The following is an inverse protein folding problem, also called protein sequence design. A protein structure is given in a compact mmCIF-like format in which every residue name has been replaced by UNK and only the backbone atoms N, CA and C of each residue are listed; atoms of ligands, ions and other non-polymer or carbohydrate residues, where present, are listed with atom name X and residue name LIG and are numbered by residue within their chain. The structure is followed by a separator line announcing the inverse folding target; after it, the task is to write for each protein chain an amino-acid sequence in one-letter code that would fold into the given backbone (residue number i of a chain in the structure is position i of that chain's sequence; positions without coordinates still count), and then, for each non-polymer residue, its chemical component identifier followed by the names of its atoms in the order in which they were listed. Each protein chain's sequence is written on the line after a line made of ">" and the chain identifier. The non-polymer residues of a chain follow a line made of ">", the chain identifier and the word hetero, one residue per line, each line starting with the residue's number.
data_IF_292062279247
#
_entry.id   IF_292062279247
#
_cell.length_a   1.000
_cell.length_b   1.000
_cell.length_c   1.000
_cell.angle_alpha   90.00
_cell.angle_beta   90.00
_cell.angle_gamma   90.00
#
_symmetry.space_group_name_H-M   'P 1'
#
loop_
_entity.id
_entity.type
_entity.pdbx_description
1 polymer ?
#
# COMPACT_ATOMS: atom_id res chain seq x y z
N UNK A 1 16.70 15.87 23.81
CA UNK A 1 15.02 15.81 23.62
C UNK A 1 14.33 16.71 23.00
N UNK A 2 14.50 16.69 21.83
CA UNK A 2 14.06 18.10 21.28
C UNK A 2 12.99 18.14 20.36
N UNK A 3 12.15 18.92 20.72
CA UNK A 3 10.55 18.90 20.15
C UNK A 3 10.95 18.64 18.49
N UNK A 4 11.53 18.15 17.58
CA UNK A 4 10.94 17.67 16.37
C UNK A 4 10.81 16.22 15.60
N UNK A 5 10.80 15.40 16.42
CA UNK A 5 10.77 13.81 16.39
C UNK A 5 9.08 13.76 16.21
N UNK A 6 8.30 14.40 17.37
CA UNK A 6 6.70 14.12 17.38
C UNK A 6 6.10 14.21 16.17
N UNK A 7 6.63 14.85 14.99
CA UNK A 7 5.40 15.41 14.05
C UNK A 7 5.58 14.05 12.81
N UNK A 8 6.46 13.46 13.00
CA UNK A 8 7.11 12.40 11.90
C UNK A 8 6.36 11.49 12.22
N UNK A 9 6.23 11.15 13.33
CA UNK A 9 5.39 10.01 14.01
C UNK A 9 3.85 9.74 14.08
N UNK A 10 2.84 11.35 13.67
CA UNK A 10 1.74 11.37 13.49
C UNK A 10 1.55 10.81 12.34
N UNK A 11 2.03 11.04 11.24
CA UNK A 11 1.55 10.81 9.68
C UNK A 11 2.18 8.97 9.62
N UNK A 12 2.41 8.41 10.26
CA UNK A 12 3.17 7.43 9.77
C UNK A 12 1.97 6.03 10.93
N UNK A 13 1.27 6.30 12.24
CA UNK A 13 0.49 5.64 12.78
C UNK A 13 -1.14 5.63 12.64
N UNK A 14 -1.21 6.42 11.40
CA UNK A 14 -2.85 6.41 11.31
C UNK A 14 -3.77 5.19 11.35
N UNK A 15 -3.37 4.00 11.03
CA UNK A 15 -4.07 2.51 10.80
C UNK A 15 -4.17 1.92 11.92
N UNK A 16 -4.16 2.19 13.22
CA UNK A 16 -5.15 1.03 14.19
C UNK A 16 -6.91 1.19 14.25
N UNK A 17 -7.22 0.67 13.30
CA UNK A 17 -9.05 0.48 13.44
C UNK A 17 -8.87 -0.53 14.82
N UNK A 18 -9.49 0.46 15.54
CA UNK A 18 -10.20 -0.17 16.39
C UNK A 18 -11.18 -0.50 16.12
N UNK A 19 -11.67 -1.70 17.35
CA UNK A 19 -12.83 -2.50 16.88
C UNK A 19 -14.26 -1.60 17.24
N UNK A 20 -14.76 -1.96 16.43
CA UNK A 20 -16.58 -1.53 16.35
C UNK A 20 -17.32 -2.57 15.90
N UNK A 21 -17.65 -3.54 16.89
CA UNK A 21 -18.73 -4.34 16.46
C UNK A 21 -20.19 -4.10 17.01
N UNK A 22 -21.34 -4.48 16.07
CA UNK A 22 -22.22 -3.54 16.90
C UNK A 22 -23.41 -4.38 15.54
N UNK A 23 -23.90 -5.08 15.37
CA UNK A 23 -25.06 -6.13 15.04
C UNK A 23 -26.18 -5.19 14.10
N UNK A 24 -27.07 -5.93 12.91
CA UNK A 24 -27.88 -6.33 12.47
C UNK A 24 -28.38 -5.81 11.27
N UNK A 25 -28.85 -7.11 10.51
CA UNK A 25 -29.05 -6.96 9.14
C UNK A 25 -30.41 -6.13 8.70
N UNK A 26 -30.08 -5.31 7.87
CA UNK A 26 -31.10 -4.81 6.52
C UNK A 26 -30.73 -3.81 5.93
N UNK A 27 -29.38 -3.89 5.25
CA UNK A 27 -28.97 -2.97 3.86
C UNK A 27 -27.92 -4.01 3.06
N UNK A 28 -28.02 -4.95 2.89
CA UNK A 28 -27.33 -6.14 1.88
C UNK A 28 -28.62 -5.08 -0.04
N UNK A 29 -26.96 -4.62 -0.57
CA UNK A 29 -27.43 -4.79 -2.35
C UNK A 29 -26.81 -3.02 -2.53
N UNK A 30 -26.10 -2.62 -1.52
CA UNK A 30 -25.02 -0.89 -2.62
C UNK A 30 -23.83 -1.27 -2.79
N UNK A 31 -22.96 -1.94 -2.52
CA UNK A 31 -21.31 -2.18 -2.24
C UNK A 31 -20.91 -2.60 -3.41
N UNK A 32 -21.49 -3.54 -4.31
CA UNK A 32 -20.73 -4.40 -5.33
C UNK A 32 -19.36 -3.66 -6.19
N UNK A 33 -19.90 -2.43 -6.56
CA UNK A 33 -18.53 -1.61 -7.33
C UNK A 33 -17.86 -1.28 -6.43
N UNK A 34 -17.88 -0.62 -4.73
CA UNK A 34 -17.04 -0.47 -4.18
C UNK A 34 -16.07 -1.56 -3.31
N UNK A 35 -16.17 -2.98 -3.43
CA UNK A 35 -15.55 -3.87 -3.09
C UNK A 35 -15.46 -4.19 -1.89
N UNK A 36 -16.37 -3.67 -0.79
CA UNK A 36 -15.98 -3.56 0.42
C UNK A 36 -15.56 -2.57 1.31
N UNK A 37 -15.39 -1.41 0.37
CA UNK A 37 -14.81 -0.17 0.80
C UNK A 37 -15.74 0.37 1.75
N UNK A 38 -15.75 1.49 3.24
CA UNK A 38 -16.70 2.07 3.31
C UNK A 38 -16.60 3.77 3.47
N UNK A 39 -16.19 3.82 2.18
CA UNK A 39 -16.81 5.07 1.51
C UNK A 39 -15.81 5.60 0.17
N UNK A 40 -16.49 6.23 -1.08
CA UNK A 40 -15.99 6.64 -2.23
C UNK A 40 -14.53 7.49 -2.48
N UNK A 41 -14.45 7.63 -0.54
CA UNK A 41 -13.01 8.43 -0.25
C UNK A 41 -12.26 7.65 0.49
N UNK A 42 -12.35 5.91 0.08
CA UNK A 42 -11.12 5.08 0.96
C UNK A 42 -10.09 4.54 0.06
N UNK A 43 -9.88 5.20 -1.36
CA UNK A 43 -8.95 5.36 -2.19
C UNK A 43 -8.37 6.49 -2.70
N UNK A 44 -7.41 7.22 -1.46
CA UNK A 44 -6.68 8.25 -1.81
C UNK A 44 -5.29 8.54 -2.50
N UNK A 45 -4.69 7.59 -2.87
CA UNK A 45 -3.46 7.22 -3.90
C UNK A 45 -3.62 8.18 -4.81
N UNK A 46 -4.94 8.39 -5.52
CA UNK A 46 -4.55 9.42 -7.09
C UNK A 46 -5.01 10.54 -6.71
N UNK A 47 -5.88 11.04 -5.48
CA UNK A 47 -6.68 12.10 -4.57
C UNK A 47 -7.91 11.51 -5.13
N UNK A 48 -9.02 12.70 -5.02
CA UNK A 48 -10.21 12.20 -5.65
C UNK A 48 -10.69 14.48 -5.99
N UNK A 49 -11.44 13.97 -6.98
CA UNK A 49 -12.33 15.09 -7.58
C UNK A 49 -11.35 15.86 -8.73
N UNK A 50 -11.48 17.51 -8.79
CA UNK A 50 -10.73 17.90 -10.32
C UNK A 50 -9.71 18.19 -10.14
N UNK A 51 -8.83 17.81 -9.10
CA UNK A 51 -7.55 17.88 -8.87
C UNK A 51 -6.82 16.70 -8.71
N UNK A 52 -7.86 15.15 -9.11
CA UNK A 52 -7.49 14.03 -9.24
C UNK A 52 -5.84 13.96 -10.16
N UNK A 53 -5.23 12.89 -10.07
CA UNK A 53 -4.11 12.59 -10.71
C UNK A 53 -4.52 12.02 -12.07
N UNK A 54 -4.78 12.86 -13.11
CA UNK A 54 -4.55 12.79 -14.65
C UNK A 54 -4.18 11.22 -15.23
N UNK A 55 -3.19 11.29 -15.17
CA UNK A 55 -2.27 10.15 -14.57
C UNK A 55 -2.52 8.99 -14.33
N UNK A 56 -3.95 8.58 -13.19
CA UNK A 56 -4.66 7.73 -12.60
C UNK A 56 -4.24 6.58 -13.30
N UNK A 57 -5.41 6.16 -15.13
CA UNK A 57 -5.42 5.37 -15.44
C UNK A 57 -4.14 5.02 -16.37
N UNK A 58 -3.27 5.54 -16.10
CA UNK A 58 -2.01 5.23 -16.71
C UNK A 58 -0.91 4.04 -15.88
N UNK A 59 -0.94 4.83 -14.54
CA UNK A 59 -0.40 4.12 -13.68
C UNK A 59 -0.97 3.27 -13.16
N UNK A 60 -2.18 3.12 -13.39
CA UNK A 60 -3.24 1.89 -12.87
C UNK A 60 -2.53 0.50 -13.91
N UNK A 61 -2.62 0.80 -15.35
CA UNK A 61 -2.28 -0.05 -16.24
C UNK A 61 -0.59 -0.71 -16.42
N UNK A 62 -0.02 0.46 -16.22
CA UNK A 62 1.36 0.28 -16.48
C UNK A 62 1.61 -0.46 -15.15
N UNK A 63 1.75 -0.22 -13.98
CA UNK A 63 1.77 -1.03 -12.68
C UNK A 63 1.30 -2.14 -13.00
N UNK A 64 -0.07 -2.94 -13.17
CA UNK A 64 -0.74 -4.21 -13.64
C UNK A 64 0.15 -5.43 -14.26
N UNK A 65 0.52 -4.39 -16.21
CA UNK A 65 1.36 -4.79 -16.61
C UNK A 65 3.17 -5.40 -16.34
N UNK A 66 3.58 -4.40 -15.48
CA UNK A 66 4.60 -4.51 -14.99
C UNK A 66 4.56 -5.64 -13.35
N UNK A 67 3.75 -5.74 -13.05
CA UNK A 67 3.54 -6.71 -11.66
C UNK A 67 3.08 -8.10 -12.13
N UNK A 68 2.54 -8.28 -13.35
CA UNK A 68 1.96 -9.74 -14.21
C UNK A 68 3.27 -10.25 -14.45
N UNK A 69 3.86 -9.18 -15.38
CA UNK A 69 5.32 -9.78 -15.70
C UNK A 69 6.39 -10.23 -14.55
N UNK A 70 6.44 -9.35 -13.61
CA UNK A 70 6.89 -9.64 -12.28
C UNK A 70 7.20 -11.17 -11.76
N UNK A 71 5.58 -11.14 -11.10
CA UNK A 71 5.43 -12.45 -10.56
C UNK A 71 5.18 -13.61 -10.64
N UNK A 72 5.37 -13.50 -12.22
CA UNK A 72 4.99 -14.40 -13.46
C UNK A 72 5.89 -15.13 -13.20
N UNK A 73 7.15 -14.40 -13.41
CA UNK A 73 8.48 -14.10 -14.42
C UNK A 73 9.47 -15.34 -12.93
N UNK A 74 9.24 -14.64 -12.18
CA UNK A 74 10.20 -14.63 -11.00
C UNK A 74 10.00 -14.59 -9.69
N UNK A 75 10.35 -15.61 -9.04
CA UNK A 75 10.61 -15.70 -7.19
C UNK A 75 11.20 -14.89 -6.57
N UNK A 76 11.04 -14.13 -5.63
CA UNK A 76 12.13 -13.13 -4.94
C UNK A 76 11.70 -13.79 -3.32
N UNK A 77 12.51 -13.31 -2.66
CA UNK A 77 13.54 -13.70 -1.47
C UNK A 77 14.07 -12.89 -1.45
N UNK A 78 13.90 -11.88 0.70
CA UNK A 78 14.70 -10.60 0.94
C UNK A 78 16.33 -11.43 1.28
N UNK A 79 17.08 -10.37 0.68
CA UNK A 79 18.05 -10.65 1.51
C UNK A 79 18.55 -10.38 2.89
N UNK A 80 17.55 -9.76 3.65
CA UNK A 80 17.74 -9.55 4.73
C UNK A 80 16.45 -10.37 5.44
N UNK A 81 16.25 -11.65 5.88
CA UNK A 81 14.78 -12.06 6.70
C UNK A 81 14.14 -11.63 7.68
N UNK A 82 15.13 -10.44 8.78
CA UNK A 82 14.40 -9.83 9.68
C UNK A 82 13.12 -9.11 8.51
N UNK A 83 13.68 -8.09 7.88
CA UNK A 83 13.01 -7.10 6.93
C UNK A 83 11.95 -8.13 6.46
N UNK A 84 11.30 -9.56 6.80
CA UNK A 84 9.56 -9.88 6.75
C UNK A 84 8.59 -9.20 7.49
N UNK A 85 9.04 -9.24 8.87
CA UNK A 85 8.40 -8.36 9.79
C UNK A 85 8.29 -6.71 9.62
N UNK A 86 7.20 -6.54 8.95
CA UNK A 86 7.53 -5.00 8.71
C UNK A 86 7.86 -4.00 9.83
N UNK A 87 7.59 -4.55 10.85
CA UNK A 87 8.27 -3.42 11.78
C UNK A 87 9.79 -3.47 11.99
N UNK A 88 10.26 -4.09 11.33
CA UNK A 88 12.12 -3.85 10.95
C UNK A 88 12.06 -3.04 9.54
N UNK A 89 11.12 -2.97 9.08
CA UNK A 89 10.86 -1.96 7.53
C UNK A 89 10.99 -0.51 8.14
N UNK A 90 12.09 0.04 8.14
CA UNK A 90 11.99 1.94 8.30
C UNK A 90 11.74 2.44 7.04
N UNK A 91 10.72 3.06 6.78
CA UNK A 91 10.03 3.93 5.80
C UNK A 91 10.65 5.21 5.93
N UNK A 92 11.06 6.00 4.89
CA UNK A 92 11.90 7.40 5.26
C UNK A 92 10.78 8.15 4.13
N UNK A 93 10.28 9.05 4.70
CA UNK A 93 9.47 10.15 4.23
C UNK A 93 10.05 11.12 2.89
N UNK A 94 9.38 11.96 2.65
CA UNK A 94 9.72 13.22 1.73
C UNK A 94 8.61 13.26 0.49
N UNK A 95 9.17 13.72 -0.48
CA UNK A 95 8.13 13.59 -1.28
C UNK A 95 7.77 12.63 -1.97
N UNK A 96 8.18 11.27 -1.96
CA UNK A 96 7.58 9.88 -1.77
C UNK A 96 7.97 9.24 -0.28
N UNK A 97 7.09 8.12 0.19
CA UNK A 97 7.81 7.39 0.57
C UNK A 97 8.61 6.35 0.29
N UNK A 98 9.89 5.73 0.56
CA UNK A 98 10.34 4.38 0.42
C UNK A 98 10.98 4.26 1.20
N UNK A 99 11.66 2.61 1.75
CA UNK A 99 12.80 2.18 2.43
C UNK A 99 13.81 3.14 2.75
N UNK A 100 13.95 3.35 3.99
CA UNK A 100 15.49 4.07 4.48
C UNK A 100 17.01 3.67 3.81
N UNK A 101 16.97 2.18 4.19
CA UNK A 101 18.32 1.34 3.52
C UNK A 101 17.91 0.75 2.10
N UNK A 102 16.95 1.25 1.16
CA UNK A 102 16.76 0.32 0.29
C UNK A 102 15.93 -1.11 0.82
N UNK A 103 15.71 -2.27 -0.21
CA UNK A 103 15.10 -3.33 -0.14
C UNK A 103 15.83 -3.52 -1.24
N UNK A 104 16.67 -5.05 -0.63
CA UNK A 104 17.69 -5.83 -1.23
C UNK A 104 17.01 -6.98 -1.23
N UNK A 105 16.52 -7.66 -2.81
CA UNK A 105 16.03 -9.07 -2.96
C UNK A 105 17.14 -9.75 -3.38
N UNK A 106 17.08 -11.29 -3.97
CA UNK A 106 17.36 -12.32 -4.45
C UNK A 106 16.00 -12.84 -5.57
N UNK A 107 16.17 -12.56 -6.66
CA UNK A 107 15.35 -12.75 -7.53
C UNK A 107 15.71 -14.22 -8.58
N UNK A 108 15.22 -15.39 -8.49
CA UNK A 108 15.10 -16.37 -8.96
C UNK A 108 14.28 -16.47 -10.28
N UNK A 109 14.50 -17.06 -11.63
CA UNK A 109 13.53 -17.19 -12.87
C UNK A 109 13.14 -18.84 -12.28
N UNK A 110 11.79 -18.24 -12.41
CA UNK A 110 10.67 -19.57 -12.67
C UNK A 110 10.59 -20.20 -13.88
N UNK A 111 10.38 -21.65 -14.08
CA UNK A 111 10.35 -22.25 -15.59
C UNK A 111 8.51 -22.62 -15.81
N UNK A 112 7.91 -22.29 -17.04
CA UNK A 112 6.73 -22.50 -17.52
C UNK A 112 5.70 -21.37 -17.35
N UNK A 113 6.04 -20.37 -17.37
CA UNK A 113 5.26 -19.05 -17.28
C UNK A 113 5.38 -18.63 -18.89
#
# INVERSE_FOLDING_TARGET
>A
MTLREAVVDTVIDGHKDTALGGDNNAESKKTAASGGATSNYAFMTFLHGPRSCIGQGFAKAEFACILASWIGRFEFSLRNKEEYDEKNLSIKGGVTARPSKGLHVYVKVVDGW
#
